data_IF_766155918827
#
_entry.id   IF_766155918827
#
_cell.length_a   1.000
_cell.length_b   1.000
_cell.length_c   1.000
_cell.angle_alpha   90.00
_cell.angle_beta   90.00
_cell.angle_gamma   90.00
#
_symmetry.space_group_name_H-M   'P 1'
#
loop_
_entity.id
_entity.type
_entity.pdbx_description
1 polymer ?
#
# COMPACT_ATOMS: atom_id res chain seq x y z
N UNK A 1 -3.37 80.43 20.32
CA UNK A 1 -4.11 79.21 19.77
C UNK A 1 -5.69 79.04 18.99
N UNK A 2 -5.06 78.61 17.75
CA UNK A 2 -6.16 78.60 16.81
C UNK A 2 -6.80 76.86 17.39
N UNK A 3 -8.07 76.61 18.11
CA UNK A 3 -8.89 75.49 18.61
C UNK A 3 -9.42 75.16 17.10
N UNK A 4 -9.11 74.16 16.19
CA UNK A 4 -10.02 74.25 14.81
C UNK A 4 -11.38 73.77 15.34
N UNK A 5 -12.72 74.18 15.01
CA UNK A 5 -13.81 73.91 15.50
C UNK A 5 -14.14 72.33 14.83
N UNK A 6 -13.31 71.37 13.59
CA UNK A 6 -13.43 70.83 13.10
C UNK A 6 -13.02 69.54 13.72
N UNK A 7 -12.86 69.29 14.46
CA UNK A 7 -11.73 68.30 15.79
C UNK A 7 -13.08 67.71 16.08
N UNK A 8 -14.01 67.76 16.64
CA UNK A 8 -15.09 67.23 17.38
C UNK A 8 -16.13 66.46 16.52
N UNK A 9 -16.30 67.07 15.17
CA UNK A 9 -17.23 66.17 14.63
C UNK A 9 -16.63 65.06 13.72
N UNK A 10 -15.09 65.11 13.43
CA UNK A 10 -14.75 64.15 12.82
C UNK A 10 -13.72 62.97 14.11
N UNK A 11 -13.95 62.86 15.10
CA UNK A 11 -13.88 62.16 15.85
C UNK A 11 -14.97 61.85 16.55
N UNK A 12 -16.21 62.64 16.40
CA UNK A 12 -17.26 61.64 16.44
C UNK A 12 -17.82 61.02 15.53
N UNK A 13 -17.92 61.22 13.99
CA UNK A 13 -17.45 60.26 13.17
C UNK A 13 -16.76 59.11 13.15
N UNK A 14 -15.44 59.21 13.67
CA UNK A 14 -14.81 58.61 14.03
C UNK A 14 -15.33 57.02 14.68
N UNK A 15 -15.44 57.94 15.90
CA UNK A 15 -16.22 56.67 16.73
C UNK A 15 -17.38 55.94 16.48
N UNK A 16 -18.31 56.80 15.94
CA UNK A 16 -19.42 56.32 14.84
C UNK A 16 -18.95 54.92 14.48
N UNK A 17 -18.06 55.37 13.15
CA UNK A 17 -17.83 54.21 12.81
C UNK A 17 -16.82 52.66 13.06
N UNK A 18 -16.25 53.06 14.13
CA UNK A 18 -15.54 51.78 15.11
C UNK A 18 -16.68 51.38 15.80
N UNK A 19 -17.53 51.86 16.26
CA UNK A 19 -18.93 51.18 16.51
C UNK A 19 -19.63 50.11 15.91
N UNK A 20 -19.83 51.19 14.69
CA UNK A 20 -20.40 50.10 13.34
C UNK A 20 -20.04 48.89 13.34
N UNK A 21 -18.43 49.04 13.01
CA UNK A 21 -17.32 47.66 13.04
C UNK A 21 -17.24 46.81 13.73
N UNK A 22 -17.84 47.37 15.41
CA UNK A 22 -17.40 46.47 16.49
C UNK A 22 -18.73 45.85 16.39
N UNK A 23 -20.20 46.49 16.11
CA UNK A 23 -21.06 46.08 15.75
C UNK A 23 -21.67 45.36 14.55
N UNK A 24 -21.15 44.87 13.73
CA UNK A 24 -21.29 44.25 12.56
C UNK A 24 -20.03 43.02 12.51
N UNK A 25 -19.22 42.63 13.52
CA UNK A 25 -18.26 41.88 14.05
C UNK A 25 -19.25 41.05 14.98
N UNK A 26 -19.94 41.82 15.95
CA UNK A 26 -20.68 40.82 16.85
C UNK A 26 -21.46 40.10 16.07
N UNK A 27 -22.57 40.62 15.24
CA UNK A 27 -23.56 39.95 14.44
C UNK A 27 -22.91 38.55 13.73
N UNK A 28 -21.73 39.11 13.08
CA UNK A 28 -20.96 38.37 12.72
C UNK A 28 -20.40 36.92 13.34
N UNK A 29 -20.10 37.20 14.38
CA UNK A 29 -19.72 36.00 15.44
C UNK A 29 -20.78 35.41 16.16
N UNK A 30 -22.10 36.27 16.22
CA UNK A 30 -23.16 35.94 16.88
C UNK A 30 -23.97 34.78 15.55
N UNK A 31 -23.95 34.94 14.61
CA UNK A 31 -24.11 34.29 13.35
C UNK A 31 -23.58 32.94 13.02
N UNK A 32 -21.87 33.08 13.26
CA UNK A 32 -21.27 31.81 13.04
C UNK A 32 -21.13 31.34 13.73
N UNK A 33 -21.21 31.41 15.20
CA UNK A 33 -20.94 30.40 16.87
C UNK A 33 -19.48 31.08 16.60
N UNK A 34 -18.59 31.52 15.62
CA UNK A 34 -17.04 31.63 15.57
C UNK A 34 -16.34 32.68 16.16
N UNK A 35 -15.61 32.96 17.44
CA UNK A 35 -15.10 34.12 17.26
C UNK A 35 -13.61 34.82 16.78
N UNK A 36 -13.41 33.92 16.30
CA UNK A 36 -11.74 34.29 15.54
C UNK A 36 -12.94 33.93 13.61
N UNK A 37 -12.80 34.85 13.06
CA UNK A 37 -12.86 34.74 11.75
C UNK A 37 -11.72 35.06 10.61
N UNK A 38 -11.48 36.12 10.97
CA UNK A 38 -10.38 36.59 10.24
C UNK A 38 -8.71 36.66 11.09
N UNK A 39 -7.49 36.59 9.85
CA UNK A 39 -6.09 36.70 11.39
C UNK A 39 -6.22 38.07 11.83
N UNK A 40 -6.82 38.92 11.43
CA UNK A 40 -7.17 40.31 12.60
C UNK A 40 -7.66 40.30 13.48
N UNK A 41 -8.61 39.31 13.97
CA UNK A 41 -9.41 38.90 15.61
C UNK A 41 -8.56 38.66 16.20
N UNK A 42 -7.53 37.95 16.05
CA UNK A 42 -6.78 37.53 16.92
C UNK A 42 -5.52 36.45 16.70
N UNK A 43 -4.27 36.89 15.76
CA UNK A 43 -3.53 36.92 15.34
C UNK A 43 -2.75 35.62 15.61
N UNK A 44 -2.15 35.60 17.02
CA UNK A 44 -1.61 33.99 17.64
C UNK A 44 -3.03 32.77 17.75
N UNK A 45 -3.71 32.65 17.96
CA UNK A 45 -4.80 31.69 18.11
C UNK A 45 -5.00 31.85 16.18
N UNK A 46 -5.14 32.69 15.52
CA UNK A 46 -4.92 32.15 13.93
C UNK A 46 -4.01 31.24 13.48
N UNK A 47 -2.96 31.82 14.35
CA UNK A 47 -1.50 31.35 13.50
C UNK A 47 -1.45 29.60 14.24
N UNK A 48 -1.88 29.30 15.49
CA UNK A 48 -2.18 27.63 15.94
C UNK A 48 -3.46 27.26 15.06
N UNK A 49 -4.62 27.44 14.82
CA UNK A 49 -5.57 27.61 14.00
C UNK A 49 -4.94 26.80 12.34
N UNK A 50 -4.16 27.70 11.75
CA UNK A 50 -3.39 27.49 10.64
C UNK A 50 -2.11 26.08 10.39
N UNK A 51 -1.50 26.18 11.66
CA UNK A 51 -0.95 25.37 12.01
C UNK A 51 -1.60 23.68 12.08
N UNK A 52 -2.93 23.56 12.69
CA UNK A 52 -3.33 22.58 12.99
C UNK A 52 -4.18 22.16 11.85
N UNK A 53 -4.41 23.01 10.94
CA UNK A 53 -4.81 22.98 9.40
C UNK A 53 -4.01 22.33 8.52
N UNK A 54 -2.58 22.83 8.90
CA UNK A 54 -1.45 22.21 7.72
C UNK A 54 -1.49 20.77 8.28
N UNK A 55 -1.46 20.35 9.36
CA UNK A 55 -1.15 19.24 9.93
C UNK A 55 -2.00 18.23 9.59
N UNK A 56 -3.55 18.57 9.96
CA UNK A 56 -4.59 18.25 9.11
C UNK A 56 -4.51 17.44 8.03
N UNK A 57 -4.44 18.25 6.86
CA UNK A 57 -4.19 18.03 5.76
C UNK A 57 -3.06 17.11 5.17
N UNK A 58 -1.89 17.47 5.96
CA UNK A 58 -0.64 16.21 6.25
C UNK A 58 -1.20 15.05 6.59
N UNK A 59 -1.59 14.92 7.70
CA UNK A 59 -2.51 13.32 8.19
C UNK A 59 -3.39 12.69 7.42
N UNK A 60 -4.26 14.00 6.35
CA UNK A 60 -5.59 13.51 5.37
C UNK A 60 -4.44 12.62 3.98
N UNK A 61 -3.58 13.24 4.01
CA UNK A 61 -2.44 12.55 2.36
C UNK A 61 -2.03 11.53 3.25
N UNK A 62 -1.70 11.38 4.55
CA UNK A 62 -1.14 9.79 4.80
C UNK A 62 -1.99 8.66 5.11
N UNK A 63 -2.95 9.19 5.07
CA UNK A 63 -4.37 8.39 5.43
C UNK A 63 -4.89 7.68 4.08
N UNK A 64 -4.85 8.94 3.06
CA UNK A 64 -4.87 8.44 1.88
C UNK A 64 -3.74 7.11 1.28
N UNK A 65 -2.53 7.55 1.18
CA UNK A 65 -1.44 6.59 0.99
C UNK A 65 -1.28 5.20 1.96
N UNK A 66 -1.34 5.11 3.36
CA UNK A 66 -2.26 4.11 3.81
C UNK A 66 -3.17 3.34 3.53
N UNK A 67 -4.49 3.92 2.86
CA UNK A 67 -5.19 3.14 2.50
C UNK A 67 -5.03 2.40 0.98
N UNK A 68 -4.33 3.46 0.45
CA UNK A 68 -3.37 2.73 -0.84
C UNK A 68 -2.86 1.45 -0.79
N UNK A 69 -1.93 1.65 -0.05
CA UNK A 69 -1.05 0.90 0.38
C UNK A 69 -1.55 -0.36 1.24
N UNK A 70 -2.79 -0.18 1.82
CA UNK A 70 -3.84 -1.97 2.28
C UNK A 70 -3.97 -2.32 1.34
N UNK A 71 -4.31 -1.17 0.35
CA UNK A 71 -5.00 -2.19 -1.23
C UNK A 71 -4.21 -2.89 -1.85
N UNK A 72 -3.10 -2.51 -1.85
CA UNK A 72 -2.03 -3.40 -2.40
C UNK A 72 -1.48 -4.38 -2.12
N UNK A 73 -0.88 -4.36 -0.89
CA UNK A 73 -0.65 -5.55 0.61
C UNK A 73 -1.98 -6.21 0.52
N UNK A 74 -3.08 -5.87 0.47
CA UNK A 74 -4.54 -7.48 0.44
C UNK A 74 -4.53 -7.74 -1.12
N UNK A 75 -4.42 -7.33 -1.94
CA UNK A 75 -4.23 -8.14 -3.53
C UNK A 75 -2.94 -8.75 -3.45
N UNK A 76 -1.67 -8.04 -3.12
CA UNK A 76 -0.43 -9.23 -2.79
C UNK A 76 -0.37 -10.39 -2.01
N UNK A 77 -0.93 -10.16 -1.09
CA UNK A 77 -1.67 -10.57 0.15
C UNK A 77 -2.31 -12.07 -0.97
N UNK A 78 -3.44 -11.67 -1.46
CA UNK A 78 -3.80 -12.94 -2.43
C UNK A 78 -3.50 -13.61 -3.51
N UNK A 79 -2.59 -12.33 -4.22
CA UNK A 79 -2.55 -13.73 -5.42
C UNK A 79 -0.99 -14.41 -4.80
N UNK A 80 -0.28 -14.19 -3.85
CA UNK A 80 0.62 -15.32 -3.50
C UNK A 80 -0.04 -16.48 -2.71
N UNK A 81 -1.50 -15.84 -2.07
CA UNK A 81 -1.81 -17.14 -1.45
C UNK A 81 -2.83 -18.04 -2.90
N UNK A 82 -3.20 -17.67 -4.02
CA UNK A 82 -3.43 -17.98 -4.98
C UNK A 82 -1.83 -18.65 -5.40
N UNK A 83 -0.92 -18.65 -5.73
CA UNK A 83 0.51 -19.09 -5.72
C UNK A 83 0.71 -20.06 -5.02
N UNK A 84 0.42 -20.34 -4.05
CA UNK A 84 0.25 -21.24 -3.02
C UNK A 84 -0.96 -21.92 -3.05
N UNK A 85 -1.79 -21.96 -3.91
CA UNK A 85 -2.75 -23.04 -3.51
C UNK A 85 -2.37 -23.68 -5.15
N UNK A 86 -2.00 -23.13 -5.87
CA UNK A 86 -1.25 -24.17 -7.41
C UNK A 86 0.31 -24.77 -7.14
N UNK A 87 0.67 -24.78 -6.30
CA UNK A 87 2.17 -25.23 -5.27
C UNK A 87 1.46 -26.66 -4.42
N UNK A 88 0.68 -25.89 -3.65
CA UNK A 88 -0.37 -27.26 -3.14
C UNK A 88 -0.87 -28.42 -4.31
N UNK A 89 -1.53 -27.87 -5.00
CA UNK A 89 -2.37 -28.42 -6.20
C UNK A 89 -1.03 -29.44 -6.96
N UNK A 90 -0.07 -28.60 -7.20
CA UNK A 90 1.60 -29.27 -7.75
C UNK A 90 2.08 -30.42 -6.94
N UNK A 91 1.92 -30.06 -6.08
CA UNK A 91 2.57 -31.60 -4.44
C UNK A 91 1.62 -32.49 -4.74
N UNK A 92 0.59 -32.19 -4.86
CA UNK A 92 -0.69 -33.72 -4.47
C UNK A 92 -0.56 -34.33 -5.98
N UNK A 93 -0.40 -33.81 -7.11
CA UNK A 93 -0.35 -34.32 -8.20
C UNK A 93 1.04 -35.16 -8.39
N UNK A 94 2.05 -34.60 -7.64
CA UNK A 94 3.32 -35.24 -7.45
C UNK A 94 3.06 -36.47 -7.04
N UNK A 95 2.42 -36.37 -5.54
CA UNK A 95 2.54 -37.22 -4.54
C UNK A 95 1.73 -38.61 -4.98
N UNK A 96 0.78 -38.55 -6.14
CA UNK A 96 0.27 -39.67 -6.64
C UNK A 96 0.94 -40.03 -7.83
N UNK A 97 1.61 -39.93 -7.60
CA UNK A 97 3.28 -41.00 -9.03
C UNK A 97 3.56 -42.11 -8.30
N UNK A 98 3.25 -43.19 -8.36
CA UNK A 98 4.84 -43.90 -8.17
C UNK A 98 4.89 -44.85 -9.58
N UNK A 99 5.70 -45.68 -8.70
CA UNK A 99 6.51 -47.05 -10.23
C UNK A 99 5.52 -47.60 -11.20
N UNK A 100 4.22 -47.49 -10.82
CA UNK A 100 3.16 -48.64 -11.79
C UNK A 100 1.91 -47.63 -12.66
N UNK A 101 3.12 -46.11 -12.41
CA UNK A 101 1.81 -44.89 -12.89
C UNK A 101 2.15 -45.33 -14.18
N UNK A 102 1.17 -45.47 -14.98
CA UNK A 102 1.07 -45.76 -16.25
C UNK A 102 1.31 -43.92 -17.02
N UNK A 103 2.08 -44.53 -18.46
CA UNK A 103 2.75 -43.19 -19.13
C UNK A 103 1.14 -42.05 -19.73
N UNK A 104 0.11 -42.41 -19.54
CA UNK A 104 -0.96 -41.89 -20.17
C UNK A 104 -1.36 -40.73 -18.99
N UNK A 105 -1.42 -41.75 -17.20
CA UNK A 105 -1.48 -41.07 -16.31
C UNK A 105 -0.41 -39.84 -16.13
N UNK A 106 0.68 -40.17 -16.43
CA UNK A 106 2.04 -39.35 -16.33
C UNK A 106 1.65 -38.14 -17.09
N UNK A 107 1.49 -38.17 -18.22
CA UNK A 107 0.87 -37.18 -19.50
C UNK A 107 -0.40 -36.61 -18.98
N UNK A 108 -1.42 -36.75 -18.34
CA UNK A 108 -2.07 -36.14 -18.14
C UNK A 108 -2.07 -35.10 -16.89
N UNK A 109 -1.08 -35.77 -16.14
CA UNK A 109 -0.69 -34.72 -14.29
C UNK A 109 0.13 -33.53 -15.26
N UNK A 110 0.80 -34.19 -15.75
CA UNK A 110 1.61 -32.79 -16.54
C UNK A 110 0.74 -32.35 -17.42
N UNK A 111 -0.51 -32.44 -18.33
CA UNK A 111 -1.07 -31.84 -18.88
C UNK A 111 -1.85 -30.73 -17.56
N UNK A 112 -2.28 -31.04 -16.61
CA UNK A 112 -3.13 -30.36 -15.41
C UNK A 112 -1.87 -29.49 -15.28
N UNK A 113 -0.92 -29.85 -15.13
CA UNK A 113 0.64 -29.37 -14.42
C UNK A 113 0.82 -27.68 -14.92
N UNK A 114 0.33 -28.06 -16.61
CA UNK A 114 0.77 -26.87 -17.72
C UNK A 114 -0.41 -25.90 -17.18
N UNK A 115 -1.58 -26.10 -17.14
CA UNK A 115 -2.48 -25.14 -16.68
C UNK A 115 -2.84 -24.52 -15.27
N UNK A 116 -1.73 -24.87 -14.70
CA UNK A 116 -1.32 -24.61 -13.16
C UNK A 116 -0.81 -23.75 -13.43
N UNK A 117 0.72 -23.78 -14.44
CA UNK A 117 1.43 -22.97 -14.98
C UNK A 117 1.17 -21.76 -15.00
N UNK A 118 0.51 -21.89 -16.12
CA UNK A 118 -0.03 -20.73 -17.20
C UNK A 118 -0.82 -19.90 -16.02
N UNK A 119 -2.34 -20.38 -15.26
CA UNK A 119 -2.97 -19.60 -14.21
C UNK A 119 -1.61 -19.10 -12.94
N UNK A 120 -0.86 -19.82 -12.59
CA UNK A 120 0.37 -19.51 -11.90
C UNK A 120 0.71 -17.79 -12.54
N UNK A 121 1.15 -17.84 -13.67
CA UNK A 121 2.16 -16.75 -14.63
C UNK A 121 0.90 -15.55 -14.57
N UNK A 122 -0.14 -15.71 -14.80
CA UNK A 122 -1.33 -14.89 -15.25
C UNK A 122 -1.33 -14.03 -13.96
N UNK A 123 -1.56 -14.87 -12.48
CA UNK A 123 -1.73 -14.64 -10.95
C UNK A 123 -0.79 -13.26 -10.67
N UNK A 124 0.91 -13.86 -11.10
CA UNK A 124 1.99 -13.11 -10.51
C UNK A 124 1.86 -11.63 -11.44
N UNK A 125 1.50 -11.96 -13.25
CA UNK A 125 1.51 -10.57 -13.70
C UNK A 125 0.24 -9.64 -13.16
N UNK A 126 -0.80 -9.99 -12.09
CA UNK A 126 -1.83 -9.29 -11.45
C UNK A 126 -1.20 -8.23 -11.52
N UNK A 127 -2.36 -7.01 -11.87
CA UNK A 127 -2.28 -5.62 -11.78
C UNK A 127 -3.06 -4.95 -11.26
N UNK A 128 -2.94 -4.14 -10.41
CA UNK A 128 -4.03 -2.93 -9.72
C UNK A 128 -3.36 -1.67 -10.21
N UNK A 129 -4.46 -0.84 -11.15
CA UNK A 129 -4.87 0.19 -11.01
C UNK A 129 -3.82 0.62 -12.44
N UNK A 130 -3.63 -0.26 -12.87
CA UNK A 130 -3.08 -0.28 -14.32
C UNK A 130 -0.94 -0.43 -14.10
N UNK A 131 -0.69 -1.09 -12.17
CA UNK A 131 0.86 -0.88 -11.92
C UNK A 131 0.79 -2.71 -12.05
N UNK A 132 1.94 -3.33 -12.08
CA UNK A 132 2.03 -4.77 -11.63
C UNK A 132 2.11 -4.62 -10.21
N UNK A 133 1.86 -6.00 -9.32
CA UNK A 133 2.17 -6.20 -8.32
C UNK A 133 3.51 -6.36 -7.74
N UNK A 134 3.70 -7.59 -8.20
CA UNK A 134 4.88 -8.39 -8.40
C UNK A 134 5.37 -8.02 -9.23
N UNK A 135 5.97 -6.51 -9.23
CA UNK A 135 7.46 -5.63 -10.09
C UNK A 135 8.28 -4.93 -9.56
N UNK A 136 7.90 -5.06 -7.82
CA UNK A 136 8.67 -4.02 -7.41
C UNK A 136 8.65 -2.55 -7.51
N UNK A 137 10.01 -2.08 -7.70
CA UNK A 137 10.17 -0.34 -7.93
C UNK A 137 9.48 -0.19 -9.30
N UNK A 138 9.73 -1.05 -10.38
CA UNK A 138 8.68 -0.79 -11.87
C UNK A 138 7.84 -1.54 -11.81
N UNK A 139 6.77 -1.14 -11.05
CA UNK A 139 5.29 -1.71 -10.98
C UNK A 139 4.68 -1.09 -12.04
N UNK A 140 4.98 0.44 -12.39
CA UNK A 140 4.47 1.58 -13.59
C UNK A 140 5.02 0.72 -14.87
N UNK A 141 5.69 -0.01 -14.90
CA UNK A 141 6.00 -0.36 -16.48
C UNK A 141 5.09 -1.18 -17.19
N UNK A 142 5.51 -1.02 -18.91
CA UNK A 142 4.01 -1.65 -19.66
C UNK A 142 4.38 -3.50 -20.27
N UNK A 143 5.72 -3.61 -19.61
CA UNK A 143 6.10 -5.13 -19.54
C UNK A 143 5.73 -5.78 -18.46
N UNK A 144 5.14 -6.83 -18.88
CA UNK A 144 4.98 -8.15 -17.73
C UNK A 144 6.54 -8.17 -17.11
N UNK A 145 6.21 -8.33 -16.10
CA UNK A 145 7.43 -8.62 -14.78
C UNK A 145 7.81 -10.35 -14.81
N UNK A 146 6.66 -11.31 -15.17
CA UNK A 146 7.36 -12.81 -15.35
C UNK A 146 6.97 -12.65 -17.35
N UNK A 147 7.92 -13.18 -17.82
CA UNK A 147 7.60 -13.67 -18.76
C UNK A 147 8.61 -15.33 -19.51
N UNK A 148 7.96 -15.94 -20.27
CA UNK A 148 8.29 -16.69 -20.59
C UNK A 148 9.22 -16.75 -20.99
N UNK A 149 10.49 -17.25 -21.53
CA UNK A 149 12.11 -17.45 -21.90
C UNK A 149 11.62 -18.78 -22.95
N UNK A 150 13.03 -17.98 -24.05
CA UNK A 150 12.47 -19.26 -25.02
C UNK A 150 12.99 -20.84 -24.44
N UNK A 151 13.76 -21.02 -23.67
CA UNK A 151 13.88 -22.10 -22.83
C UNK A 151 13.11 -22.66 -22.62
N UNK A 152 11.66 -21.90 -22.42
CA UNK A 152 10.62 -22.31 -21.55
C UNK A 152 10.08 -22.26 -20.11
N UNK A 153 11.39 -21.50 -19.54
CA UNK A 153 11.62 -21.22 -18.11
C UNK A 153 11.00 -19.65 -18.14
N UNK A 154 9.93 -19.48 -16.60
CA UNK A 154 10.05 -17.97 -16.61
C UNK A 154 10.76 -17.75 -16.01
N UNK A 155 10.78 -16.24 -16.53
CA UNK A 155 12.25 -15.55 -16.00
C UNK A 155 11.68 -14.34 -15.79
N UNK A 156 12.07 -13.64 -13.94
CA UNK A 156 11.84 -12.45 -13.70
C UNK A 156 12.53 -11.14 -14.61
N UNK A 157 11.76 -10.35 -15.46
CA UNK A 157 12.22 -9.63 -16.23
C UNK A 157 13.01 -8.40 -16.09
N UNK A 158 12.81 -8.15 -14.59
CA UNK A 158 12.96 -7.34 -13.71
C UNK A 158 14.69 -7.28 -12.88
N UNK A 159 14.69 -7.99 -13.52
CA UNK A 159 16.68 -8.30 -12.74
C UNK A 159 17.52 -7.36 -13.27
N UNK A 160 17.71 -5.93 -12.25
CA UNK A 160 18.67 -5.33 -13.02
C UNK A 160 19.53 -5.69 -12.12
N UNK A 161 20.89 -5.84 -12.73
CA UNK A 161 22.13 -6.17 -11.95
C UNK A 161 22.56 -5.26 -11.05
N UNK A 162 22.02 -4.33 -10.46
CA UNK A 162 22.09 -2.99 -9.52
C UNK A 162 21.96 -2.77 -8.76
N UNK A 163 20.42 -3.33 -8.37
CA UNK A 163 19.49 -3.14 -7.34
C UNK A 163 19.75 -3.98 -6.60
N UNK A 164 19.43 -3.25 -4.82
CA UNK A 164 19.59 -3.89 -3.75
C UNK A 164 18.25 -4.73 -3.71
N UNK A 165 18.54 -6.11 -3.20
CA UNK A 165 17.59 -7.08 -3.49
C UNK A 165 15.72 -6.61 -2.36
N UNK A 166 16.12 -5.49 -1.51
CA UNK A 166 15.21 -4.59 -0.46
C UNK A 166 14.82 -3.52 -1.64
N UNK A 167 15.38 -3.33 -2.47
CA UNK A 167 14.27 -1.72 -3.12
C UNK A 167 13.20 -1.98 -3.39
N UNK A 168 12.37 -1.13 -3.06
CA UNK A 168 10.65 -1.14 -3.25
C UNK A 168 10.44 0.01 -2.97
N UNK A 169 9.17 0.73 -3.86
CA UNK A 169 8.57 1.90 -3.59
C UNK A 169 8.20 2.16 -1.89
N UNK A 170 8.12 3.66 -1.65
CA UNK A 170 8.79 3.86 -0.59
C UNK A 170 7.05 5.02 -0.36
N UNK A 171 6.14 4.16 0.50
CA UNK A 171 4.76 5.28 0.65
C UNK A 171 5.42 5.92 2.33
N UNK A 172 5.30 7.43 2.16
CA UNK A 172 4.94 7.95 3.52
C UNK A 172 3.62 8.05 3.63
N UNK A 173 4.15 7.64 5.27
CA UNK A 173 2.18 6.93 6.07
C UNK A 173 2.15 7.86 7.05
N UNK A 174 3.48 8.70 7.51
CA UNK A 174 3.77 9.45 8.56
C UNK A 174 5.11 10.56 8.38
N UNK A 175 5.04 11.53 9.46
CA UNK A 175 6.08 12.64 9.07
C UNK A 175 7.34 11.72 8.50
N UNK A 176 8.05 11.22 9.34
CA UNK A 176 8.95 10.31 9.55
C UNK A 176 8.61 9.01 9.54
N UNK A 177 7.94 8.26 9.03
CA UNK A 177 7.52 7.05 8.67
C UNK A 177 7.30 6.59 7.65
N UNK A 178 8.10 5.80 6.69
CA UNK A 178 7.80 5.29 5.67
C UNK A 178 7.49 3.86 5.31
N UNK A 179 6.85 3.41 4.64
CA UNK A 179 6.39 2.05 4.47
C UNK A 179 6.75 1.31 2.42
N UNK A 180 6.55 0.36 2.92
CA UNK A 180 6.50 -0.47 1.02
C UNK A 180 5.34 -1.49 1.35
N UNK A 181 4.57 -1.32 0.40
CA UNK A 181 3.44 -2.38 0.34
C UNK A 181 3.54 -3.24 -0.58
N UNK A 182 4.48 -3.09 -1.61
CA UNK A 182 5.07 -4.04 -2.46
C UNK A 182 6.35 -5.12 -2.15
N UNK A 183 6.39 -6.11 -3.06
CA UNK A 183 6.58 -7.26 -2.49
C UNK A 183 8.20 -6.79 -3.11
N UNK A 184 9.36 -7.59 -2.77
CA UNK A 184 11.05 -7.38 -2.85
C UNK A 184 11.22 -7.60 -4.23
N UNK A 185 12.32 -7.70 -4.93
CA UNK A 185 13.09 -7.94 -6.26
C UNK A 185 13.42 -9.44 -5.71
N UNK A 186 14.08 -9.74 -4.31
CA UNK A 186 14.35 -11.09 -4.51
C UNK A 186 12.88 -11.82 -3.92
N UNK A 187 11.91 -11.51 -3.34
CA UNK A 187 10.62 -12.48 -3.46
C UNK A 187 9.92 -12.52 -4.54
N UNK A 188 9.96 -11.43 -5.76
CA UNK A 188 9.48 -11.98 -7.01
C UNK A 188 10.25 -13.06 -7.61
N UNK A 189 11.52 -13.19 -7.27
CA UNK A 189 12.66 -13.94 -8.00
C UNK A 189 12.11 -15.68 -7.39
N UNK A 190 11.97 -15.41 -6.14
CA UNK A 190 11.72 -16.50 -5.96
C UNK A 190 10.09 -16.85 -6.32
N UNK A 191 9.22 -16.55 -6.81
CA UNK A 191 8.02 -16.80 -7.39
C UNK A 191 8.12 -16.99 -8.45
N UNK A 192 9.26 -16.83 -9.08
CA UNK A 192 9.92 -16.96 -10.55
C UNK A 192 10.57 -18.63 -10.85
N UNK A 193 11.38 -18.60 -9.45
CA UNK A 193 11.56 -19.79 -9.64
C UNK A 193 10.77 -21.15 -8.96
N UNK A 194 9.76 -20.83 -8.29
CA UNK A 194 8.61 -21.96 -7.76
C UNK A 194 8.15 -22.00 -8.93
N UNK A 195 7.86 -20.93 -10.12
CA UNK A 195 7.06 -21.44 -11.27
C UNK A 195 7.95 -22.43 -12.68
N UNK A 196 9.00 -22.12 -12.19
CA UNK A 196 10.37 -22.96 -12.81
C UNK A 196 10.19 -24.27 -12.18
N UNK A 197 10.41 -24.34 -10.67
CA UNK A 197 10.42 -26.00 -10.29
C UNK A 197 9.14 -26.64 -10.91
N UNK A 198 7.73 -26.32 -10.63
CA UNK A 198 6.47 -26.53 -11.73
C UNK A 198 7.19 -27.01 -12.83
N UNK A 199 7.41 -26.17 -13.57
CA UNK A 199 8.08 -26.39 -15.15
C UNK A 199 8.56 -28.17 -15.07
N UNK A 200 9.93 -28.43 -14.51
CA UNK A 200 10.65 -29.47 -14.00
C UNK A 200 9.72 -30.23 -13.88
N UNK A 201 9.00 -30.17 -12.86
CA UNK A 201 8.13 -31.62 -12.70
C UNK A 201 7.01 -32.08 -13.67
N UNK A 202 6.69 -30.77 -14.51
CA UNK A 202 6.21 -31.19 -15.72
C UNK A 202 6.42 -31.50 -16.82
N UNK A 203 7.98 -31.24 -16.69
CA UNK A 203 8.94 -31.73 -18.05
C UNK A 203 9.31 -33.19 -17.84
N UNK A 204 9.46 -33.50 -16.23
CA UNK A 204 9.68 -34.69 -15.58
C UNK A 204 9.28 -36.12 -15.74
N UNK A 205 7.35 -35.45 -16.19
CA UNK A 205 5.94 -36.20 -16.53
C UNK A 205 6.05 -36.54 -17.63
N UNK A 206 6.43 -35.16 -18.40
CA UNK A 206 6.17 -35.54 -20.21
C UNK A 206 7.18 -36.18 -20.90
N UNK A 207 8.37 -35.51 -20.97
CA UNK A 207 9.71 -35.41 -21.49
C UNK A 207 10.66 -36.63 -21.68
N UNK A 208 10.58 -37.39 -20.69
CA UNK A 208 11.48 -38.29 -20.02
C UNK A 208 11.02 -39.50 -20.89
N UNK A 209 11.60 -40.24 -21.63
CA UNK A 209 11.70 -41.33 -22.34
C UNK A 209 12.27 -42.75 -21.35
N UNK A 210 12.18 -42.15 -19.77
CA UNK A 210 12.14 -43.22 -18.93
C UNK A 210 11.50 -44.06 -18.42
N UNK A 211 11.72 -45.31 -17.39
CA UNK A 211 10.66 -46.30 -16.82
C UNK A 211 9.96 -45.45 -15.76
N UNK A 212 9.37 -45.99 -15.91
CA UNK A 212 8.07 -45.54 -14.77
C UNK A 212 8.88 -45.56 -13.41
N UNK A 213 10.04 -46.06 -12.92
CA UNK A 213 10.10 -45.98 -11.28
C UNK A 213 11.40 -44.97 -11.21
N UNK A 214 11.84 -44.81 -12.97
CA UNK A 214 12.99 -43.34 -13.09
C UNK A 214 12.26 -42.12 -13.06
N UNK A 215 11.14 -41.90 -13.67
CA UNK A 215 10.28 -41.22 -13.89
C UNK A 215 9.68 -40.89 -11.84
N UNK A 216 8.97 -41.58 -11.44
CA UNK A 216 8.41 -41.61 -10.23
C UNK A 216 9.50 -40.88 -9.22
N UNK A 217 10.85 -41.29 -9.15
CA UNK A 217 11.81 -40.90 -8.31
C UNK A 217 12.24 -39.43 -8.49
N UNK A 218 12.23 -39.24 -9.72
CA UNK A 218 12.59 -37.86 -10.31
C UNK A 218 11.40 -36.50 -9.93
N UNK A 219 10.25 -37.25 -10.15
CA UNK A 219 8.74 -36.27 -9.46
C UNK A 219 8.79 -36.36 -7.83
N UNK A 220 9.61 -37.34 -7.35
CA UNK A 220 9.04 -37.45 -5.72
C UNK A 220 10.15 -36.40 -5.04
N UNK A 221 11.17 -36.04 -5.92
CA UNK A 221 12.49 -35.04 -5.56
C UNK A 221 11.96 -33.46 -5.71
N UNK A 222 11.52 -33.54 -6.75
CA UNK A 222 10.97 -32.59 -7.15
C UNK A 222 9.83 -31.81 -6.13
N UNK A 223 9.09 -32.97 -5.81
CA UNK A 223 8.22 -32.73 -4.52
C UNK A 223 8.82 -31.72 -3.59
N UNK A 224 10.17 -32.39 -3.15
CA UNK A 224 10.52 -32.46 -1.78
C UNK A 224 11.23 -30.85 -2.20
N UNK A 225 11.75 -30.55 -3.29
CA UNK A 225 12.58 -29.03 -3.65
C UNK A 225 10.73 -28.12 -3.90
N UNK A 226 9.82 -28.22 -4.11
CA UNK A 226 8.51 -27.36 -3.89
C UNK A 226 8.16 -27.38 -2.14
N UNK A 227 8.40 -28.50 -1.49
CA UNK A 227 7.87 -27.71 0.05
C UNK A 227 9.04 -27.11 0.16
N UNK A 228 10.12 -26.78 0.13
CA UNK A 228 11.47 -25.97 0.36
C UNK A 228 10.42 -24.25 -0.28
N UNK A 229 10.30 -24.07 -1.18
CA UNK A 229 9.55 -22.89 -1.85
C UNK A 229 8.52 -22.78 -1.00
N UNK A 230 7.89 -23.84 -1.01
CA UNK A 230 6.66 -23.52 -0.05
C UNK A 230 6.86 -22.32 1.25
N UNK A 231 7.77 -22.72 2.04
CA UNK A 231 8.03 -21.93 3.31
C UNK A 231 8.62 -20.50 2.93
N UNK A 232 9.11 -20.38 1.71
CA UNK A 232 9.43 -18.76 1.09
C UNK A 232 8.42 -17.85 0.79
N UNK A 233 7.12 -18.62 0.49
CA UNK A 233 6.21 -17.91 -0.17
C UNK A 233 5.33 -17.53 0.80
N UNK A 234 5.40 -18.23 1.97
CA UNK A 234 4.78 -18.15 3.19
C UNK A 234 5.17 -17.33 4.00
N UNK A 235 7.05 -17.01 4.27
CA UNK A 235 7.68 -15.72 4.61
C UNK A 235 7.11 -14.79 3.51
N UNK A 236 6.84 -14.33 2.62
CA UNK A 236 6.70 -13.36 1.61
C UNK A 236 4.89 -13.09 2.13
N UNK A 237 3.95 -14.31 2.15
CA UNK A 237 2.66 -13.93 2.86
C UNK A 237 2.41 -13.51 4.13
N UNK A 238 3.83 -14.02 5.29
CA UNK A 238 3.98 -13.22 6.23
C UNK A 238 4.29 -11.85 6.86
N UNK A 239 5.43 -11.29 5.82
CA UNK A 239 5.61 -9.85 5.73
C UNK A 239 4.35 -9.19 5.32
N UNK A 240 3.55 -9.32 4.06
CA UNK A 240 2.70 -8.63 3.15
C UNK A 240 1.38 -8.95 4.67
N UNK A 241 1.50 -9.95 5.67
CA UNK A 241 0.22 -9.79 6.57
C UNK A 241 0.41 -8.93 7.61
N UNK A 242 1.63 -8.36 7.68
CA UNK A 242 2.47 -7.83 8.91
C UNK A 242 2.33 -6.20 8.28
N UNK A 243 2.56 -5.92 6.94
CA UNK A 243 2.30 -4.85 6.39
C UNK A 243 1.14 -4.38 6.50
N UNK A 244 -0.03 -5.16 6.59
CA UNK A 244 -1.16 -4.91 5.91
C UNK A 244 -1.39 -4.62 7.64
N UNK A 245 -0.87 -5.36 9.23
CA UNK A 245 -1.86 -4.76 9.85
C UNK A 245 -1.00 -3.63 10.75
N UNK A 246 0.22 -3.15 10.07
CA UNK A 246 0.39 -1.80 10.47
C UNK A 246 -0.02 -0.93 9.81
N UNK A 247 0.09 -0.45 8.64
CA UNK A 247 -1.01 -0.01 8.16
C UNK A 247 -2.49 0.40 8.76
N UNK A 248 -3.56 -0.84 8.59
CA UNK A 248 -4.61 -0.61 9.52
C UNK A 248 -4.32 -0.11 11.36
N UNK A 249 -3.35 0.03 11.76
CA UNK A 249 -3.23 0.25 12.45
C UNK A 249 -2.72 2.20 12.55
N UNK A 250 -2.11 2.30 11.60
CA UNK A 250 -1.68 3.71 11.14
C UNK A 250 -2.69 4.20 11.15
N UNK A 251 -3.88 3.71 9.89
CA UNK A 251 -5.26 4.28 9.60
C UNK A 251 -5.70 4.83 10.56
N UNK A 252 -5.92 4.03 11.77
CA UNK A 252 -6.45 4.50 13.36
C UNK A 252 -6.21 5.33 13.69
N UNK A 253 -4.99 5.37 14.19
CA UNK A 253 -4.04 6.73 14.81
C UNK A 253 -3.95 7.84 13.82
N UNK A 254 -4.02 7.56 12.20
CA UNK A 254 -4.06 9.11 11.50
C UNK A 254 -5.57 9.44 11.63
N UNK A 255 -6.46 8.58 11.93
CA UNK A 255 -7.87 8.88 12.17
C UNK A 255 -8.21 9.80 13.30
N UNK A 256 -7.57 9.29 14.44
CA UNK A 256 -7.83 10.19 15.77
C UNK A 256 -7.44 10.95 15.75
N UNK A 257 -5.56 11.26 15.12
CA UNK A 257 -5.48 12.69 14.43
C UNK A 257 -6.12 13.36 14.13
N UNK A 258 -6.75 12.92 13.09
CA UNK A 258 -7.74 14.08 12.27
C UNK A 258 -9.24 14.67 13.44
N UNK A 259 -9.42 13.79 14.12
CA UNK A 259 -10.46 14.00 14.86
C UNK A 259 -10.17 14.80 15.83
N UNK A 260 -8.91 14.67 16.56
CA UNK A 260 -8.38 15.80 17.48
C UNK A 260 -7.81 16.96 16.89
N UNK A 261 -7.45 17.29 15.60
CA UNK A 261 -7.02 18.48 15.38
C UNK A 261 -8.53 19.04 14.57
N UNK A 262 -9.70 18.40 14.26
CA UNK A 262 -10.79 19.32 14.20
C UNK A 262 -11.14 19.50 15.72
N UNK A 263 -11.28 19.15 16.72
CA UNK A 263 -11.71 19.28 17.96
C UNK A 263 -10.82 20.68 18.43
N UNK A 264 -9.79 20.61 18.11
CA UNK A 264 -8.57 22.12 18.30
C UNK A 264 -9.01 23.01 17.64
N UNK A 265 -9.17 22.69 16.46
CA UNK A 265 -9.77 23.89 15.73
C UNK A 265 -10.80 24.51 16.39
N UNK A 266 -11.73 23.70 16.49
CA UNK A 266 -13.07 24.61 16.94
C UNK A 266 -13.07 25.02 18.24
N UNK A 267 -12.88 24.33 18.98
CA UNK A 267 -12.19 25.10 20.53
C UNK A 267 -11.13 26.38 20.20
N UNK A 268 -10.54 26.28 19.52
CA UNK A 268 -9.29 27.70 19.30
C UNK A 268 -10.52 28.63 18.89
N UNK A 269 -11.33 28.78 17.50
CA UNK A 269 -12.65 29.21 17.46
C UNK A 269 -13.34 29.48 18.39
N UNK A 270 -13.69 29.30 19.19
CA UNK A 270 -14.93 29.59 20.40
C UNK A 270 -14.19 30.22 21.67
N UNK A 271 -12.57 29.67 21.92
CA UNK A 271 -12.10 30.25 23.25
C UNK A 271 -12.47 31.95 23.25
N UNK A 272 -12.95 32.19 24.51
CA UNK A 272 -12.70 33.35 25.06
C UNK A 272 -11.55 34.25 24.92
N UNK A 273 -11.18 35.06 24.73
CA UNK A 273 -9.99 36.27 24.62
C UNK A 273 -9.47 36.01 25.44
N UNK A 274 -8.24 35.99 26.75
CA UNK A 274 -7.80 35.76 27.64
C UNK A 274 -8.07 37.25 28.40
N UNK A 275 -8.55 37.72 29.00
CA UNK A 275 -8.84 38.34 30.31
C UNK A 275 -7.45 39.36 30.04
N UNK A 276 -7.53 40.67 29.83
CA UNK A 276 -6.26 41.05 29.72
C UNK A 276 -6.28 40.98 31.69
N UNK A 277 -5.22 41.01 31.98
CA UNK A 277 -5.38 41.16 33.18
C UNK A 277 -4.98 42.77 33.31
N UNK A 278 -5.30 43.67 33.95
CA UNK A 278 -5.30 45.40 34.14
C UNK A 278 -4.48 45.24 35.13
#
# INVERSE_FOLDING_TARGET
>A
MRVTFNTFPDTLLGRLQSLGGEQNKALTQLSTGQRIAAPSDDAPAMQRILNLRTEKKQNQQYYRNATDGLEVSKVTFSSLDQIKDLLVRTSELAANVNGTTSEQEFKAKASEIDQLIKQGLNVANTKLRGSYLLAGDRSGESTPPFVLNASGNIDYSYTVALQADDANPQMHVGEDTTLSAFTTPKENREVAALLNKMIEMRKAMSDTPSAGTTKASAVLNLRDDLANQEDTILSAMSRAGTIQYRLETIQKDLELRYESSEKLISTERLRPAPSRMK
#
